data_IF_545540521738
#
_entry.id   IF_545540521738
#
_cell.length_a   1.000
_cell.length_b   1.000
_cell.length_c   1.000
_cell.angle_alpha   90.00
_cell.angle_beta   90.00
_cell.angle_gamma   90.00
#
_symmetry.space_group_name_H-M   'P 1'
#
loop_
_entity.id
_entity.type
_entity.pdbx_description
1 polymer ?
#
# COMPACT_ATOMS: atom_id res chain seq x y z
N UNK A 1 -9.96 18.09 12.73
CA UNK A 1 -9.05 18.10 12.29
C UNK A 1 -7.58 17.79 12.34
N UNK A 2 -7.12 16.98 11.91
CA UNK A 2 -5.79 15.97 12.01
C UNK A 2 -4.47 16.70 11.54
N UNK A 3 -3.85 17.53 12.30
CA UNK A 3 -2.51 18.04 11.28
C UNK A 3 -1.34 16.74 11.32
N UNK A 4 -0.47 16.84 10.03
CA UNK A 4 0.17 15.66 9.97
C UNK A 4 1.34 16.64 9.45
N UNK A 5 2.41 16.34 10.55
CA UNK A 5 3.96 17.29 10.06
C UNK A 5 5.36 16.63 9.37
N UNK A 6 6.15 17.02 8.71
CA UNK A 6 7.34 16.33 8.56
C UNK A 6 8.37 17.44 8.18
N UNK A 7 9.64 17.10 8.68
CA UNK A 7 10.43 17.70 8.29
C UNK A 7 11.85 17.20 8.10
N UNK A 8 12.46 17.99 6.87
CA UNK A 8 13.52 17.12 6.01
C UNK A 8 15.03 18.33 6.50
N UNK A 9 16.41 17.54 6.76
CA UNK A 9 17.28 18.47 7.15
C UNK A 9 18.31 17.53 6.32
N UNK A 10 19.26 18.26 5.88
CA UNK A 10 20.77 17.87 5.15
C UNK A 10 21.78 17.12 6.71
N UNK A 11 22.06 16.12 5.87
CA UNK A 11 22.89 14.79 6.90
C UNK A 11 24.11 14.25 6.44
N UNK A 12 25.06 16.24 5.94
CA UNK A 12 26.06 15.90 6.17
C UNK A 12 26.91 16.46 4.44
N UNK A 13 27.75 15.99 4.02
CA UNK A 13 28.06 16.47 2.70
C UNK A 13 27.45 15.69 1.50
N UNK A 14 27.21 16.00 0.74
CA UNK A 14 26.20 15.21 -0.41
C UNK A 14 24.65 15.46 -0.46
N UNK A 15 23.43 14.80 -1.36
CA UNK A 15 22.54 14.61 -1.16
C UNK A 15 21.93 14.18 0.01
N UNK A 16 22.48 13.57 0.98
CA UNK A 16 21.60 12.64 1.86
C UNK A 16 20.99 13.41 2.88
N UNK A 17 20.08 13.23 3.53
CA UNK A 17 18.62 13.79 3.86
C UNK A 17 18.11 12.80 4.93
N UNK A 18 18.10 13.49 6.58
CA UNK A 18 17.26 13.08 7.67
C UNK A 18 15.88 13.54 7.50
N UNK A 19 14.65 12.70 7.13
CA UNK A 19 13.17 12.91 7.02
C UNK A 19 12.98 12.59 8.44
N UNK A 20 12.29 13.80 9.52
CA UNK A 20 11.21 13.42 10.69
C UNK A 20 9.58 13.27 10.42
N UNK A 21 9.41 12.27 10.86
CA UNK A 21 7.50 12.70 11.04
C UNK A 21 7.36 13.35 12.37
N UNK A 22 5.88 13.74 12.21
CA UNK A 22 5.28 14.12 13.59
C UNK A 22 5.52 13.76 14.77
N UNK A 23 5.25 12.56 14.45
CA UNK A 23 5.44 11.26 15.91
C UNK A 23 7.15 10.86 16.02
N UNK A 24 7.78 11.90 15.72
CA UNK A 24 9.61 11.50 16.02
C UNK A 24 10.55 10.34 15.07
N UNK A 25 9.66 10.06 14.18
CA UNK A 25 10.54 8.85 13.76
C UNK A 25 11.31 8.95 12.93
N UNK A 26 12.76 8.17 12.24
CA UNK A 26 13.24 8.91 11.41
C UNK A 26 13.12 8.10 10.08
N UNK A 27 13.51 8.79 8.51
CA UNK A 27 13.59 8.10 7.76
C UNK A 27 15.12 8.85 6.74
N UNK A 28 15.82 7.83 6.29
CA UNK A 28 17.23 8.54 5.63
C UNK A 28 16.76 8.47 4.17
N UNK A 29 17.23 9.20 3.45
CA UNK A 29 16.14 9.61 1.85
C UNK A 29 17.58 9.87 1.35
N UNK A 30 17.80 9.37 0.26
CA UNK A 30 19.08 9.66 -0.89
C UNK A 30 18.74 9.79 -1.98
N UNK A 31 19.72 10.29 -3.28
CA UNK A 31 19.98 10.00 -4.68
C UNK A 31 20.64 9.05 -5.00
N UNK A 32 20.03 8.76 -6.03
CA UNK A 32 21.07 7.33 -7.11
C UNK A 32 22.42 7.40 -6.95
N UNK A 33 22.83 8.13 -6.66
CA UNK A 33 24.60 8.46 -6.68
C UNK A 33 25.24 8.23 -5.20
N UNK A 34 24.58 8.55 -4.18
CA UNK A 34 24.86 7.90 -2.63
C UNK A 34 24.07 7.01 -2.11
N UNK A 35 23.20 6.45 -2.75
CA UNK A 35 22.27 5.37 -2.35
C UNK A 35 22.43 4.79 -0.89
N UNK A 36 22.40 5.97 -0.41
CA UNK A 36 22.30 5.60 1.79
C UNK A 36 21.29 5.59 2.39
N UNK A 37 20.46 5.68 1.24
CA UNK A 37 18.04 6.35 1.98
C UNK A 37 17.83 5.98 1.35
N UNK A 38 16.57 5.58 1.23
CA UNK A 38 15.31 5.87 0.18
C UNK A 38 15.32 7.06 -0.79
N UNK A 39 14.66 6.81 -1.94
CA UNK A 39 14.77 7.94 -2.95
C UNK A 39 13.25 8.59 -2.42
N UNK A 40 12.96 9.56 -2.67
CA UNK A 40 11.58 10.45 -1.86
C UNK A 40 10.62 9.78 -2.68
N UNK A 41 10.67 9.46 -4.27
CA UNK A 41 9.44 8.83 -4.69
C UNK A 41 9.14 7.31 -4.30
N UNK A 42 9.97 6.86 -3.56
CA UNK A 42 9.47 5.18 -3.14
C UNK A 42 9.08 5.44 -1.81
N UNK A 43 8.67 6.46 -1.24
CA UNK A 43 8.00 6.53 0.24
C UNK A 43 6.54 6.32 -0.30
N UNK A 44 6.01 7.23 -1.73
CA UNK A 44 4.81 7.24 -1.85
C UNK A 44 3.93 5.80 -2.21
N UNK A 45 4.53 4.68 -3.13
CA UNK A 45 4.05 3.24 -3.02
C UNK A 45 4.35 2.64 -1.55
N UNK A 46 5.66 3.12 -0.24
CA UNK A 46 5.82 2.34 0.76
C UNK A 46 5.05 2.71 1.61
N UNK A 47 3.97 4.48 1.49
CA UNK A 47 3.36 4.73 2.42
C UNK A 47 1.78 4.61 2.28
N UNK A 48 1.48 4.25 0.89
CA UNK A 48 0.33 3.25 0.57
C UNK A 48 0.17 2.12 1.18
N UNK A 49 1.44 1.16 0.87
CA UNK A 49 1.16 -0.14 1.31
C UNK A 49 1.13 -0.10 2.81
N UNK A 50 1.64 0.37 3.82
CA UNK A 50 2.19 0.67 4.91
C UNK A 50 0.54 0.92 5.64
N UNK A 51 -0.10 2.18 4.85
CA UNK A 51 -1.26 2.49 5.49
C UNK A 51 -2.31 1.34 4.94
N UNK A 52 -3.07 0.78 4.00
CA UNK A 52 -3.65 -0.46 3.77
C UNK A 52 -2.86 -1.43 4.69
N UNK A 53 -1.64 -2.12 4.77
CA UNK A 53 -0.92 -2.89 5.79
C UNK A 53 -2.23 -2.96 7.02
N UNK A 54 -1.53 -1.77 7.89
CA UNK A 54 -2.38 -1.71 9.20
C UNK A 54 -3.80 -2.24 9.31
N UNK A 55 -4.50 -1.32 8.15
CA UNK A 55 -6.13 -1.13 8.52
C UNK A 55 -6.24 -3.08 8.29
N UNK A 56 -5.96 -3.35 6.90
CA UNK A 56 -6.37 -5.39 6.35
C UNK A 56 -6.20 -5.62 7.83
N UNK A 57 -4.38 -5.73 8.32
CA UNK A 57 -4.53 -6.76 9.57
C UNK A 57 -4.82 -6.42 10.94
N UNK A 58 -5.50 -5.10 11.16
CA UNK A 58 -6.42 -5.02 11.99
C UNK A 58 -7.50 -5.19 11.70
N UNK A 59 -8.58 -5.34 10.66
CA UNK A 59 -9.72 -5.83 10.07
C UNK A 59 -9.36 -7.24 10.69
N UNK A 60 -8.47 -8.17 9.77
CA UNK A 60 -8.62 -9.54 9.79
C UNK A 60 -8.51 -10.38 11.01
N UNK A 61 -7.68 -9.46 12.39
CA UNK A 61 -7.60 -9.88 13.74
C UNK A 61 -8.86 -9.55 14.06
N UNK A 62 -9.62 -8.78 13.93
CA UNK A 62 -11.16 -8.79 14.46
C UNK A 62 -11.89 -9.66 13.98
N UNK A 63 -11.81 -10.18 12.61
CA UNK A 63 -12.76 -11.23 12.01
C UNK A 63 -11.90 -12.62 12.80
N UNK A 64 -11.41 -12.71 13.78
CA UNK A 64 -10.68 -13.71 13.96
C UNK A 64 -9.97 -14.65 12.98
N UNK A 65 -9.18 -13.66 11.99
CA UNK A 65 -8.21 -14.72 10.98
C UNK A 65 -7.02 -15.42 11.89
N UNK A 66 -6.37 -16.15 11.91
CA UNK A 66 -5.23 -16.70 12.58
C UNK A 66 -4.14 -16.29 11.20
N UNK A 67 -3.61 -15.18 11.27
CA UNK A 67 -2.67 -15.03 10.25
C UNK A 67 -1.27 -15.28 10.82
N UNK A 68 -0.61 -15.66 9.97
CA UNK A 68 0.63 -16.48 10.78
C UNK A 68 1.94 -15.68 9.57
N UNK A 69 1.45 -15.29 8.58
CA UNK A 69 2.47 -13.94 7.68
C UNK A 69 1.36 -13.22 6.81
N UNK A 70 1.90 -11.94 6.82
CA UNK A 70 1.30 -11.09 5.84
C UNK A 70 2.32 -9.88 5.57
N UNK A 71 2.10 -9.96 4.42
CA UNK A 71 3.20 -8.78 3.43
C UNK A 71 2.52 -8.16 2.50
N UNK A 72 2.74 -7.09 2.35
CA UNK A 72 1.76 -5.90 1.18
C UNK A 72 2.81 -5.63 0.39
N UNK A 73 2.77 -5.70 -1.28
CA UNK A 73 3.95 -5.20 -1.55
C UNK A 73 3.29 -4.17 -3.01
N UNK A 74 3.49 -3.01 -3.34
CA UNK A 74 3.48 -2.50 -4.14
C UNK A 74 4.49 -1.81 -5.00
N UNK A 75 3.76 -1.48 -6.50
CA UNK A 75 4.65 -1.07 -7.15
C UNK A 75 4.07 -0.21 -8.51
N UNK A 76 4.45 0.80 -8.00
CA UNK A 76 4.22 1.88 -8.71
C UNK A 76 4.81 2.03 -10.19
N UNK A 77 4.19 2.61 -11.33
CA UNK A 77 4.63 3.02 -12.50
C UNK A 77 4.66 4.99 -12.69
N UNK A 78 5.43 5.45 -12.99
CA UNK A 78 5.75 6.63 -13.43
C UNK A 78 5.54 6.72 -14.61
N UNK A 79 5.32 7.84 -15.40
CA UNK A 79 5.48 8.49 -16.59
C UNK A 79 6.96 8.65 -16.71
N UNK A 80 7.31 8.62 -18.13
CA UNK A 80 9.10 9.21 -18.66
C UNK A 80 9.10 10.93 -18.77
N UNK A 81 8.12 11.52 -18.97
CA UNK A 81 8.47 12.84 -18.82
C UNK A 81 8.18 13.26 -17.41
N UNK A 82 9.18 14.51 -17.38
CA UNK A 82 8.94 15.02 -15.99
C UNK A 82 7.84 15.75 -15.70
N UNK A 83 6.93 16.17 -14.54
CA UNK A 83 7.69 16.15 -13.57
C UNK A 83 7.58 14.18 -13.27
N UNK A 84 7.46 13.33 -13.33
CA UNK A 84 7.28 12.08 -13.69
C UNK A 84 6.65 11.50 -12.75
N UNK A 85 5.24 11.99 -12.82
CA UNK A 85 4.09 11.61 -11.82
C UNK A 85 3.94 10.32 -12.05
N UNK A 86 3.18 9.55 -10.72
CA UNK A 86 2.88 8.23 -10.75
C UNK A 86 1.44 8.02 -11.58
N UNK A 87 1.45 7.52 -12.56
CA UNK A 87 0.07 7.09 -13.19
C UNK A 87 -0.60 5.37 -12.54
N UNK A 88 0.04 5.13 -12.23
CA UNK A 88 -0.86 3.66 -11.73
C UNK A 88 0.49 2.76 -10.49
N UNK A 89 -0.74 2.04 -9.25
CA UNK A 89 -0.21 1.96 -8.00
C UNK A 89 -0.69 0.48 -8.14
N UNK A 90 -0.12 -0.93 -8.11
CA UNK A 90 -0.45 -1.91 -7.77
C UNK A 90 0.10 -2.60 -6.62
N UNK A 91 -0.99 -2.94 -5.41
CA UNK A 91 -0.47 -3.25 -4.21
C UNK A 91 -1.59 -4.82 -4.03
N UNK A 92 -0.69 -6.14 -3.86
CA UNK A 92 -0.72 -7.14 -3.33
C UNK A 92 -0.49 -7.25 -2.06
N UNK A 93 -1.60 -8.08 -1.31
CA UNK A 93 -1.70 -8.47 -0.05
C UNK A 93 -1.17 -9.87 -0.23
N UNK A 94 -0.16 -10.33 0.61
CA UNK A 94 -0.02 -11.38 0.75
C UNK A 94 -0.38 -12.18 2.55
N UNK A 95 -1.06 -12.96 2.10
CA UNK A 95 -1.93 -13.88 3.54
C UNK A 95 -1.70 -14.86 3.82
N UNK A 96 -0.84 -15.79 4.77
CA UNK A 96 -0.69 -16.73 5.00
C UNK A 96 -1.02 -17.10 6.61
N UNK A 97 -2.07 -18.50 6.62
CA UNK A 97 -2.62 -19.10 7.44
C UNK A 97 -2.77 -20.14 7.88
N UNK A 98 -3.11 -21.12 9.02
CA UNK A 98 -3.87 -22.48 9.31
C UNK A 98 -5.02 -22.66 8.38
N UNK A 99 -6.03 -21.52 8.79
CA UNK A 99 -7.20 -21.56 8.01
C UNK A 99 -7.94 -20.01 7.67
N UNK A 100 -7.63 -19.52 6.67
CA UNK A 100 -7.79 -18.12 6.14
C UNK A 100 -9.14 -18.65 5.41
N UNK A 101 -9.64 -17.41 5.53
CA UNK A 101 -11.02 -17.20 4.77
C UNK A 101 -10.61 -16.05 3.95
N UNK A 102 -11.19 -16.33 2.80
CA UNK A 102 -10.64 -15.65 1.57
C UNK A 102 -11.48 -14.71 1.17
N UNK A 103 -12.92 -14.25 1.76
CA UNK A 103 -13.70 -13.38 1.74
C UNK A 103 -13.35 -12.86 2.64
N UNK A 104 -13.11 -13.43 4.04
CA UNK A 104 -12.62 -12.32 5.36
C UNK A 104 -11.53 -11.34 4.63
N UNK A 105 -10.23 -11.83 3.42
CA UNK A 105 -9.07 -10.92 3.21
C UNK A 105 -10.03 -9.71 2.09
N UNK A 106 -10.59 -10.39 1.22
CA UNK A 106 -10.90 -9.81 0.14
C UNK A 106 -11.65 -8.24 0.79
N UNK A 107 -13.20 -8.85 1.56
CA UNK A 107 -13.66 -7.45 2.21
C UNK A 107 -13.03 -6.82 2.98
N UNK A 108 -11.72 -7.28 3.87
CA UNK A 108 -10.72 -6.18 4.20
C UNK A 108 -10.11 -5.38 3.53
N UNK A 109 -9.86 -5.60 2.64
CA UNK A 109 -8.69 -4.86 1.85
C UNK A 109 -9.65 -4.09 0.56
N UNK A 110 -11.08 -4.12 0.54
CA UNK A 110 -12.16 -3.37 0.23
C UNK A 110 -12.47 -2.66 1.31
N UNK A 111 -12.73 -2.57 2.10
CA UNK A 111 -12.96 -1.85 3.51
C UNK A 111 -11.63 -0.68 3.48
N UNK A 112 -10.69 -1.21 3.44
CA UNK A 112 -9.30 -0.50 3.61
C UNK A 112 -9.41 0.42 2.78
N UNK A 113 -9.14 0.23 1.41
CA UNK A 113 -9.40 0.79 -0.01
C UNK A 113 -10.39 1.57 -0.37
N UNK A 114 -11.50 2.04 0.13
CA UNK A 114 -12.82 2.49 0.22
C UNK A 114 -13.12 3.41 1.13
N UNK A 115 -12.79 2.84 2.72
CA UNK A 115 -13.21 3.79 3.45
C UNK A 115 -12.22 4.08 4.55
N UNK A 116 -11.13 3.69 4.41
CA UNK A 116 -9.91 3.37 5.77
C UNK A 116 -8.88 4.17 5.40
N UNK A 117 -8.25 3.81 4.53
CA UNK A 117 -6.72 4.31 3.58
C UNK A 117 -6.98 6.00 3.28
N UNK A 118 -6.23 6.67 4.46
CA UNK A 118 -6.37 8.06 3.89
C UNK A 118 -5.14 8.09 2.66
N UNK A 119 -4.66 7.68 2.18
CA UNK A 119 -3.04 7.23 1.29
C UNK A 119 -3.70 7.40 0.19
N UNK A 120 -4.57 6.23 0.16
CA UNK A 120 -4.97 5.81 -1.28
C UNK A 120 -6.23 6.38 -1.39
N UNK A 121 -6.92 7.15 -0.53
CA UNK A 121 -7.49 7.76 -0.53
C UNK A 121 -7.30 9.29 -1.31
N UNK A 122 -6.01 9.75 -1.42
CA UNK A 122 -5.29 11.10 -1.55
C UNK A 122 -5.06 11.00 -2.76
N UNK A 123 -4.02 9.73 -2.84
CA UNK A 123 -3.79 9.56 -4.55
C UNK A 123 -4.82 9.11 -5.48
N UNK A 124 -5.71 8.83 -5.62
CA UNK A 124 -6.33 8.65 -6.29
C UNK A 124 -7.49 9.51 -6.49
N UNK A 125 -7.66 10.56 -5.72
CA UNK A 125 -7.86 11.65 -6.25
C UNK A 125 -7.84 12.63 -7.20
N UNK A 126 -6.40 12.15 -7.40
CA UNK A 126 -6.04 13.02 -8.78
C UNK A 126 -5.90 12.11 -10.12
N UNK A 127 -4.87 11.62 -11.06
CA UNK A 127 -4.77 10.77 -12.01
C UNK A 127 -4.04 9.56 -11.73
N UNK A 128 -3.98 8.96 -10.33
CA UNK A 128 -3.23 7.61 -9.67
C UNK A 128 -4.23 6.96 -9.98
N UNK A 129 -4.17 5.28 -10.92
CA UNK A 129 -5.06 4.48 -10.54
C UNK A 129 -4.18 3.57 -9.73
N UNK A 130 -5.26 3.35 -8.52
CA UNK A 130 -4.73 1.78 -7.71
C UNK A 130 -5.46 0.77 -7.41
N UNK A 131 -4.89 -0.56 -7.79
CA UNK A 131 -5.60 -1.30 -7.87
C UNK A 131 -4.88 -2.78 -6.91
N UNK A 132 -5.55 -3.26 -6.09
CA UNK A 132 -5.54 -4.27 -4.47
C UNK A 132 -5.64 -5.32 -5.31
N UNK A 133 -5.13 -6.50 -4.79
CA UNK A 133 -5.37 -7.54 -5.29
C UNK A 133 -4.53 -8.63 -3.92
N UNK A 134 -5.03 -9.90 -4.14
CA UNK A 134 -4.59 -10.63 -2.90
C UNK A 134 -4.18 -12.05 -3.51
N UNK A 135 -3.28 -12.92 -2.70
CA UNK A 135 -3.02 -14.28 -2.65
C UNK A 135 -3.02 -14.78 -1.14
N UNK A 136 -3.75 -15.47 -1.20
CA UNK A 136 -4.01 -16.10 0.22
C UNK A 136 -3.47 -17.71 0.23
N UNK A 137 -3.06 -17.95 1.30
CA UNK A 137 -2.74 -19.47 1.34
C UNK A 137 -3.00 -19.84 2.77
N UNK A 138 -3.99 -21.01 2.49
CA UNK A 138 -4.47 -21.51 3.47
C UNK A 138 -4.80 -23.25 3.38
N UNK A 139 -3.87 -23.52 5.04
CA UNK A 139 -4.00 -25.05 5.39
C UNK A 139 -3.59 -26.06 4.08
N UNK A 140 -2.44 -25.40 3.78
CA UNK A 140 -1.94 -26.40 2.89
C UNK A 140 -2.80 -26.91 1.38
N UNK A 141 -3.68 -25.67 0.95
CA UNK A 141 -4.80 -25.88 -0.05
C UNK A 141 -3.84 -25.11 -1.27
N UNK A 142 -4.02 -25.14 -2.73
CA UNK A 142 -3.81 -24.48 -3.31
C UNK A 142 -3.80 -22.70 -3.11
N UNK A 143 -2.99 -21.79 -3.31
CA UNK A 143 -3.15 -20.60 -3.39
C UNK A 143 -4.49 -20.03 -4.11
N UNK A 144 -5.24 -19.16 -3.17
CA UNK A 144 -6.35 -18.32 -3.91
C UNK A 144 -5.56 -16.87 -4.28
N UNK A 145 -5.93 -16.27 -5.26
CA UNK A 145 -5.44 -14.97 -5.89
C UNK A 145 -6.70 -14.10 -6.84
N UNK A 146 -7.07 -13.12 -6.22
CA UNK A 146 -8.20 -12.38 -7.12
C UNK A 146 -7.72 -11.01 -7.05
N UNK A 147 -8.41 -9.98 -7.72
CA UNK A 147 -8.27 -8.82 -8.01
C UNK A 147 -9.46 -8.48 -6.91
N UNK A 148 -9.32 -7.04 -6.17
CA UNK A 148 -10.83 -6.78 -5.52
C UNK A 148 -11.24 -5.49 -5.97
N UNK A 149 -10.37 -4.64 -5.97
CA UNK A 149 -11.22 -3.00 -5.88
C UNK A 149 -9.88 -2.51 -6.52
N UNK A 150 -10.16 -0.95 -8.00
CA UNK A 150 -9.59 -0.81 -8.07
C UNK A 150 -10.28 1.09 -7.96
N UNK A 151 -8.92 2.05 -7.58
CA UNK A 151 -9.56 3.16 -7.37
C UNK A 151 -8.93 3.79 -8.40
N UNK A 152 -9.45 4.32 -9.25
CA UNK A 152 -9.19 5.33 -10.53
C UNK A 152 -9.52 6.72 -10.21
N UNK A 153 -9.01 7.11 -11.63
CA UNK A 153 -8.37 8.80 -11.50
C UNK A 153 -9.99 9.59 -11.22
N UNK A 154 -9.64 10.83 -10.60
CA UNK A 154 -10.99 11.50 -9.80
C UNK A 154 -11.96 10.73 -9.16
N UNK A 155 -11.04 10.29 -7.91
CA UNK A 155 -11.82 9.04 -7.40
C UNK A 155 -12.58 7.73 -6.99
N UNK A 156 -12.62 7.47 -8.76
CA UNK A 156 -13.53 6.43 -9.06
C UNK A 156 -13.03 5.24 -8.16
N UNK A 157 -14.27 4.84 -7.75
CA UNK A 157 -14.30 3.03 -7.23
C UNK A 157 -14.81 2.22 -7.63
N UNK A 158 -14.22 1.16 -8.33
CA UNK A 158 -14.73 -0.08 -8.70
C UNK A 158 -14.24 -1.30 -7.95
N UNK A 159 -15.42 -2.24 -7.02
CA UNK A 159 -15.83 -3.31 -6.52
C UNK A 159 -15.46 -4.02 -7.52
N UNK A 160 -14.21 -5.07 -7.63
CA UNK A 160 -14.28 -6.10 -8.36
C UNK A 160 -14.81 -7.79 -7.98
N UNK A 161 -15.80 -8.22 -8.64
CA UNK A 161 -16.42 -9.60 -8.06
C UNK A 161 -15.53 -10.48 -7.90
N UNK A 162 -15.64 -11.19 -7.09
CA UNK A 162 -14.82 -12.25 -6.83
C UNK A 162 -15.03 -13.59 -8.11
N UNK A 163 -13.57 -13.66 -8.64
CA UNK A 163 -13.92 -14.73 -9.85
C UNK A 163 -14.02 -15.97 -9.72
N UNK A 164 -15.63 -16.39 -10.43
CA UNK A 164 -16.45 -17.76 -9.97
C UNK A 164 -15.45 -18.60 -10.37
N UNK A 165 -14.75 -19.56 -9.67
CA UNK A 165 -14.12 -20.69 -9.74
C UNK A 165 -15.15 -21.24 -10.89
N UNK A 166 -14.97 -21.68 -12.02
CA UNK A 166 -15.44 -22.33 -12.78
C UNK A 166 -14.69 -23.63 -12.37
#
# INVERSE_FOLDING_TARGET
MSVKTASVALAGLGLGLVGRTGSGHRILLDDTAGDTGARPSELVPLALAGCTALDVISILRKKRQEVTRYEVHASGIQRDDPPAAFTRIDVVHEVDGPSIDVEAVRRSIELSATRHCSVGATLSAGEVEIRHAFIVRSGGAAPVAADVVVLGPAGRVEVLAPAVAI
#
